data_IF_098418892358
#
_entry.id   IF_098418892358
#
_cell.length_a   1.000
_cell.length_b   1.000
_cell.length_c   1.000
_cell.angle_alpha   90.00
_cell.angle_beta   90.00
_cell.angle_gamma   90.00
#
_symmetry.space_group_name_H-M   'P 1'
#
loop_
_entity.id
_entity.type
_entity.pdbx_description
1 polymer ?
#
# COMPACT_ATOMS: atom_id res chain seq x y z
N UNK A 1 14.88 6.65 -14.65
CA UNK A 1 16.03 7.33 -13.61
C UNK A 1 15.11 7.66 -12.62
N UNK A 2 16.14 7.57 -11.10
CA UNK A 2 15.56 8.31 -9.89
C UNK A 2 15.25 9.60 -10.04
N UNK A 3 13.85 9.20 -8.82
CA UNK A 3 13.44 11.11 -8.53
C UNK A 3 12.84 10.91 -6.95
N UNK A 4 13.43 12.33 -6.91
CA UNK A 4 12.76 12.55 -5.58
C UNK A 4 11.14 13.26 -5.37
N UNK A 5 10.59 12.04 -4.87
CA UNK A 5 9.10 12.48 -4.79
C UNK A 5 9.04 13.90 -3.95
N UNK A 6 9.75 14.36 -3.25
CA UNK A 6 9.11 15.28 -2.79
C UNK A 6 9.36 16.52 -3.27
N UNK A 7 10.34 16.53 -4.47
CA UNK A 7 10.17 17.52 -5.51
C UNK A 7 9.15 17.38 -6.61
N UNK A 8 8.20 16.51 -6.65
CA UNK A 8 7.41 15.97 -7.56
C UNK A 8 5.98 16.50 -7.55
N UNK A 9 5.36 16.94 -8.30
CA UNK A 9 3.75 17.55 -8.21
C UNK A 9 3.03 15.78 -8.75
N UNK A 10 1.75 16.15 -7.73
CA UNK A 10 0.79 15.05 -8.23
C UNK A 10 0.84 14.63 -9.59
N UNK A 11 0.77 15.28 -10.84
CA UNK A 11 0.44 14.86 -12.39
C UNK A 11 1.63 14.16 -12.68
N UNK A 12 2.73 14.72 -12.23
CA UNK A 12 4.46 14.30 -12.21
C UNK A 12 4.46 12.56 -11.97
N UNK A 13 4.30 12.43 -10.41
CA UNK A 13 3.68 11.27 -9.69
C UNK A 13 2.82 9.96 -10.67
N UNK A 14 1.53 10.49 -11.17
CA UNK A 14 0.68 10.04 -11.98
C UNK A 14 1.00 9.57 -12.64
N UNK A 15 2.26 9.78 -13.78
CA UNK A 15 2.42 9.83 -14.83
C UNK A 15 4.02 8.90 -15.03
N UNK A 16 4.32 9.17 -14.06
CA UNK A 16 5.66 7.96 -13.36
C UNK A 16 4.92 6.55 -13.43
N UNK A 17 3.61 6.63 -12.64
CA UNK A 17 3.01 5.20 -12.05
C UNK A 17 2.29 4.42 -13.56
N UNK A 18 2.05 5.28 -14.36
CA UNK A 18 1.15 4.53 -15.19
C UNK A 18 2.06 4.53 -16.58
N UNK A 19 3.32 5.34 -16.62
CA UNK A 19 4.51 5.22 -17.06
C UNK A 19 5.30 3.53 -16.93
N UNK A 20 5.22 3.33 -16.06
CA UNK A 20 5.65 2.04 -15.10
C UNK A 20 4.62 1.26 -15.00
N UNK A 21 3.64 1.03 -15.54
CA UNK A 21 2.74 0.04 -15.58
C UNK A 21 1.77 -0.36 -14.13
N UNK A 22 2.24 0.23 -13.18
CA UNK A 22 1.50 0.32 -11.50
C UNK A 22 0.18 0.98 -11.45
N UNK A 23 -0.43 1.78 -12.21
CA UNK A 23 -1.16 2.47 -11.78
C UNK A 23 -2.35 1.18 -11.39
N UNK A 24 -2.64 0.14 -12.09
CA UNK A 24 -3.73 -0.84 -11.93
C UNK A 24 -3.33 -1.19 -10.22
N UNK A 25 -2.35 -1.07 -9.42
CA UNK A 25 -2.21 -1.41 -7.91
C UNK A 25 -3.28 -0.31 -7.18
N UNK A 26 -3.41 0.73 -7.79
CA UNK A 26 -4.21 1.94 -6.94
C UNK A 26 -5.77 1.08 -7.06
N UNK A 27 -6.92 0.97 -6.38
CA UNK A 27 -8.30 0.60 -6.73
C UNK A 27 -9.05 1.87 -5.87
N UNK A 28 -9.93 1.84 -6.46
CA UNK A 28 -11.02 2.90 -6.22
C UNK A 28 -12.00 2.28 -5.23
N UNK A 29 -12.64 2.98 -4.49
CA UNK A 29 -13.73 2.80 -3.70
C UNK A 29 -14.74 3.91 -3.84
N UNK A 30 -16.41 3.28 -4.08
CA UNK A 30 -16.69 2.21 -3.27
C UNK A 30 -17.08 1.00 -4.12
N UNK A 31 -16.57 0.96 -5.66
CA UNK A 31 -16.75 0.06 -6.36
C UNK A 31 -15.60 -1.06 -6.42
N UNK A 32 -14.21 -1.35 -6.03
CA UNK A 32 -13.17 -1.73 -5.91
C UNK A 32 -12.89 -1.77 -7.67
N UNK A 33 -12.85 -0.65 -8.63
CA UNK A 33 -11.98 -0.91 -9.36
C UNK A 33 -10.74 -0.23 -9.41
N UNK A 34 -10.05 -0.01 -10.69
CA UNK A 34 -9.12 0.13 -11.21
C UNK A 34 -9.15 1.96 -11.11
N UNK A 35 -8.33 2.50 -9.81
CA UNK A 35 -8.83 4.08 -10.19
C UNK A 35 -8.70 5.08 -11.44
N UNK A 36 -9.39 5.72 -11.16
CA UNK A 36 -9.48 6.52 -12.66
C UNK A 36 -8.57 7.46 -12.56
N UNK A 37 -7.47 7.38 -13.84
CA UNK A 37 -6.17 8.55 -13.77
C UNK A 37 -6.83 10.26 -13.99
N UNK A 38 -6.77 10.82 -13.57
CA UNK A 38 -6.97 12.54 -13.20
C UNK A 38 -8.18 12.65 -12.12
N UNK A 39 -8.72 11.94 -11.60
CA UNK A 39 -9.34 11.95 -10.48
C UNK A 39 -8.36 12.11 -9.26
N UNK A 40 -9.33 12.84 -8.23
CA UNK A 40 -8.44 12.85 -7.10
C UNK A 40 -9.05 12.65 -6.03
N UNK A 41 -8.75 11.84 -5.20
CA UNK A 41 -9.50 10.92 -4.23
C UNK A 41 -9.36 11.97 -2.85
N UNK A 42 -10.13 11.74 -1.77
CA UNK A 42 -10.71 12.27 -0.94
C UNK A 42 -9.50 11.31 0.19
N UNK A 43 -9.38 10.73 0.07
CA UNK A 43 -8.51 9.63 1.20
C UNK A 43 -7.95 9.09 0.59
N UNK A 44 -6.78 8.08 0.81
CA UNK A 44 -5.94 7.11 0.29
C UNK A 44 -5.82 6.17 1.85
N UNK A 45 -5.96 4.91 1.25
CA UNK A 45 -5.79 3.54 2.85
C UNK A 45 -5.38 2.78 2.33
N UNK A 46 -4.11 2.38 2.93
CA UNK A 46 -3.56 1.28 2.90
C UNK A 46 -2.99 0.46 4.94
N UNK A 47 -3.65 -0.70 4.30
CA UNK A 47 -3.67 -1.83 5.70
C UNK A 47 -2.40 -2.33 5.23
N UNK A 48 -2.13 -2.12 7.01
CA UNK A 48 -0.73 -2.93 6.85
C UNK A 48 -0.25 -3.54 7.23
N UNK A 49 -0.92 -4.79 7.58
CA UNK A 49 -1.49 -5.88 8.27
C UNK A 49 -2.04 -7.05 7.39
N UNK A 50 -1.86 -8.42 7.48
CA UNK A 50 -2.77 -9.18 7.14
C UNK A 50 -3.30 -9.80 8.62
N UNK A 51 -4.69 -10.50 8.31
CA UNK A 51 -5.61 -10.67 9.58
C UNK A 51 -6.50 -12.21 9.34
N UNK A 52 -5.88 -12.59 8.14
CA UNK A 52 -6.42 -13.89 7.52
C UNK A 52 -5.74 -14.97 8.44
N UNK A 53 -6.23 -16.43 8.63
CA UNK A 53 -5.19 -17.24 9.27
C UNK A 53 -4.29 -17.57 8.30
N UNK A 54 -2.94 -18.24 8.47
CA UNK A 54 -2.09 -18.11 7.70
C UNK A 54 -1.32 -17.05 6.57
N UNK A 55 -1.92 -15.84 6.58
CA UNK A 55 -1.25 -14.69 5.58
C UNK A 55 0.10 -14.62 6.51
N UNK A 56 0.63 -13.75 5.37
CA UNK A 56 1.93 -13.20 5.54
C UNK A 56 2.10 -12.32 6.64
N UNK A 57 3.31 -12.19 7.42
CA UNK A 57 3.56 -11.22 8.25
C UNK A 57 3.79 -10.22 7.78
N UNK A 58 3.44 -8.88 7.57
CA UNK A 58 3.83 -7.90 7.12
C UNK A 58 5.00 -6.98 7.60
N UNK A 59 5.25 -6.96 8.84
CA UNK A 59 6.68 -6.67 9.26
C UNK A 59 7.70 -7.48 9.22
N UNK A 60 7.88 -8.44 8.55
CA UNK A 60 8.60 -9.65 8.34
C UNK A 60 8.74 -9.04 6.95
N UNK A 61 7.56 -8.98 5.68
CA UNK A 61 8.00 -8.78 4.57
C UNK A 61 8.61 -7.31 4.21
N UNK A 62 8.42 -6.10 4.98
CA UNK A 62 8.51 -4.56 5.09
C UNK A 62 10.23 -4.52 5.43
N UNK A 63 10.74 -5.60 6.15
CA UNK A 63 12.02 -5.73 6.81
C UNK A 63 12.85 -4.96 6.13
N UNK A 64 14.13 -4.43 5.75
CA UNK A 64 15.02 -3.99 5.00
C UNK A 64 14.24 -3.31 3.77
N UNK A 65 12.92 -2.86 4.00
CA UNK A 65 12.39 -2.36 2.84
C UNK A 65 11.39 -1.40 3.49
N UNK A 66 11.80 -0.56 4.70
CA UNK A 66 11.02 0.74 5.40
C UNK A 66 11.28 1.64 4.48
N UNK A 67 12.37 2.10 3.79
CA UNK A 67 12.45 3.69 3.04
C UNK A 67 11.89 3.34 1.62
N UNK A 68 11.62 1.76 1.11
CA UNK A 68 10.83 1.94 0.09
C UNK A 68 9.54 2.14 0.44
N UNK A 69 9.13 1.44 1.29
CA UNK A 69 7.55 1.82 2.00
C UNK A 69 7.16 2.88 2.31
N UNK A 70 8.24 3.61 3.21
CA UNK A 70 8.03 4.86 3.44
C UNK A 70 7.84 6.31 1.90
N UNK A 71 8.81 6.15 0.79
CA UNK A 71 9.02 6.62 -0.16
C UNK A 71 7.81 6.39 -0.95
N UNK A 72 6.92 5.11 -0.66
CA UNK A 72 5.83 4.68 -1.65
C UNK A 72 4.57 5.85 -1.32
N UNK A 73 4.45 5.65 0.25
CA UNK A 73 3.03 6.46 0.83
C UNK A 73 4.10 7.77 0.29
N UNK A 74 4.93 8.67 0.77
CA UNK A 74 5.60 9.98 0.06
C UNK A 74 4.36 10.20 -1.37
N UNK A 75 5.11 9.04 -2.17
CA UNK A 75 4.30 9.15 -3.80
C UNK A 75 2.92 8.98 -3.60
N UNK A 76 1.88 8.52 -2.71
CA UNK A 76 0.64 8.31 -2.93
C UNK A 76 0.00 9.89 -2.20
N UNK A 77 0.59 9.86 -0.55
CA UNK A 77 0.42 11.64 -0.40
C UNK A 77 0.20 12.82 -2.07
N UNK A 78 1.10 12.57 -2.75
CA UNK A 78 1.10 13.53 -3.47
C UNK A 78 0.06 13.45 -4.73
N UNK A 79 -0.78 12.14 -4.44
CA UNK A 79 -2.19 12.05 -5.22
C UNK A 79 -3.11 12.10 -4.81
N UNK A 80 -3.30 12.61 -3.88
CA UNK A 80 -5.02 13.31 -3.09
C UNK A 80 -4.61 14.34 -1.93
N UNK A 81 -5.81 15.04 -2.36
CA UNK A 81 -5.71 16.24 -0.88
C UNK A 81 -6.19 16.03 0.32
N UNK A 82 -6.24 15.09 0.35
CA UNK A 82 -6.93 14.53 2.09
C UNK A 82 -5.52 13.71 2.43
N UNK A 83 -5.75 12.63 3.46
CA UNK A 83 -4.77 12.39 4.17
C UNK A 83 -4.53 10.85 3.53
N UNK A 84 -3.35 10.21 3.78
CA UNK A 84 -2.92 9.07 3.63
C UNK A 84 -3.34 7.95 4.98
N UNK A 85 -4.14 7.14 4.94
CA UNK A 85 -3.88 6.32 6.43
C UNK A 85 -3.81 4.86 6.17
N UNK A 86 -2.67 4.78 7.11
CA UNK A 86 -1.95 3.39 7.48
C UNK A 86 -2.72 3.02 8.40
N UNK A 87 -3.40 1.50 8.23
CA UNK A 87 -3.71 0.75 9.47
C UNK A 87 -2.81 -0.09 9.89
N UNK A 88 -2.06 0.15 11.29
CA UNK A 88 -1.09 -0.86 11.94
C UNK A 88 -1.65 -1.55 12.70
N UNK A 89 -0.91 -2.71 13.10
CA UNK A 89 -0.96 -3.48 14.53
C UNK A 89 0.20 -2.81 15.44
N UNK A 90 -0.49 -2.90 16.60
CA UNK A 90 0.22 -2.43 17.92
C UNK A 90 1.34 -2.94 18.07
N UNK A 91 2.73 -1.94 18.10
CA UNK A 91 3.79 -2.59 17.68
C UNK A 91 4.71 -2.53 16.40
N UNK A 92 3.79 -2.50 15.50
CA UNK A 92 4.42 -2.10 13.91
C UNK A 92 5.49 -2.09 13.80
N UNK A 93 6.60 -2.05 13.01
CA UNK A 93 7.64 -1.10 12.44
C UNK A 93 7.53 -0.62 11.96
N UNK A 94 6.19 0.17 11.13
CA UNK A 94 5.79 0.82 9.96
C UNK A 94 4.73 1.91 10.89
N UNK A 95 4.72 1.61 12.28
CA UNK A 95 4.31 3.06 13.02
C UNK A 95 4.89 4.29 12.79
N UNK A 96 6.29 3.99 12.85
CA UNK A 96 7.01 5.19 12.81
C UNK A 96 6.79 6.19 11.39
N UNK A 97 6.35 5.77 10.41
CA UNK A 97 6.35 6.25 8.94
C UNK A 97 5.47 7.89 9.30
N UNK A 98 5.90 8.53 8.38
CA UNK A 98 6.22 9.84 8.18
C UNK A 98 4.68 10.67 7.53
N UNK A 99 4.57 11.62 7.41
CA UNK A 99 3.96 12.21 6.73
C UNK A 99 2.39 11.85 6.14
N UNK A 100 2.11 10.76 6.95
CA UNK A 100 0.64 9.85 6.58
C UNK A 100 -0.30 9.55 8.13
N UNK A 101 -1.19 9.50 8.17
CA UNK A 101 -1.83 9.05 9.72
C UNK A 101 -1.95 7.26 10.26
N UNK A 102 -1.16 7.31 11.13
CA UNK A 102 -1.30 6.03 11.14
C UNK A 102 -1.98 5.64 12.26
N UNK A 103 -3.23 4.58 11.68
CA UNK A 103 -4.49 4.10 12.94
C UNK A 103 -3.88 2.68 12.93
N UNK A 104 -3.88 2.80 14.55
CA UNK A 104 -4.11 1.19 15.02
C UNK A 104 -5.02 0.67 15.12
N UNK A 105 -5.05 -1.12 14.48
CA UNK A 105 -5.92 -1.55 14.31
C UNK A 105 -6.17 -2.93 15.07
N UNK A 106 -7.30 -3.05 15.83
CA UNK A 106 -7.27 -4.08 16.58
C UNK A 106 -8.49 -5.13 16.65
N UNK A 107 -8.39 -6.50 16.88
CA UNK A 107 -9.28 -7.41 16.96
C UNK A 107 -8.71 -8.69 15.39
N UNK A 108 -9.79 -10.02 15.79
CA UNK A 108 -9.45 -10.82 14.92
C UNK A 108 -9.91 -10.46 13.12
N UNK A 109 -9.52 -11.74 12.28
CA UNK A 109 -9.99 -11.34 10.86
C UNK A 109 -11.69 -11.03 11.10
N UNK A 110 -12.15 -10.20 9.86
CA UNK A 110 -10.88 -9.45 9.06
C UNK A 110 -10.43 -7.97 9.07
N UNK A 111 -10.26 -7.83 10.55
CA UNK A 111 -9.68 -6.47 10.65
C UNK A 111 -8.98 -5.86 9.66
N UNK A 112 -8.21 -6.65 8.87
CA UNK A 112 -6.96 -6.15 8.02
C UNK A 112 -7.70 -5.55 6.54
N UNK A 113 -8.89 -6.42 6.54
CA UNK A 113 -9.88 -5.56 5.36
C UNK A 113 -10.23 -4.30 5.48
N UNK A 114 -9.58 -3.54 4.45
CA UNK A 114 -9.41 -1.89 4.27
C UNK A 114 -10.79 -1.31 3.85
N UNK A 115 -11.86 -2.03 3.56
CA UNK A 115 -12.93 -1.77 3.39
C UNK A 115 -13.40 -1.65 5.26
N UNK A 116 -13.69 -2.25 5.88
CA UNK A 116 -14.05 -2.15 7.08
C UNK A 116 -13.05 -1.22 8.00
N UNK A 117 -11.48 -1.10 7.85
CA UNK A 117 -10.98 0.23 8.35
C UNK A 117 -11.36 1.31 7.93
N UNK A 118 -11.72 1.03 6.35
CA UNK A 118 -12.51 2.92 5.63
C UNK A 118 -13.41 3.26 6.68
N UNK A 119 -14.76 1.96 6.92
CA UNK A 119 -16.09 2.47 7.84
C UNK A 119 -15.93 2.79 8.96
N UNK A 120 -14.70 2.28 9.66
CA UNK A 120 -14.24 2.71 11.06
C UNK A 120 -13.77 3.89 11.35
N UNK A 121 -12.82 4.82 10.06
CA UNK A 121 -11.95 5.70 10.26
C UNK A 121 -12.76 6.93 9.63
N UNK A 122 -13.10 6.43 8.29
CA UNK A 122 -13.66 7.70 7.42
C UNK A 122 -14.42 7.17 6.69
N UNK A 123 -16.00 6.82 6.96
CA UNK A 123 -16.76 6.34 5.87
C UNK A 123 -16.69 6.74 4.39
N UNK A 124 -17.21 6.11 3.37
CA UNK A 124 -17.30 6.95 2.40
C UNK A 124 -18.87 7.04 2.12
N UNK A 125 -19.17 8.46 2.20
CA UNK A 125 -20.23 9.02 1.69
C UNK A 125 -20.55 9.19 -0.11
N UNK A 126 -21.99 9.10 -0.25
CA UNK A 126 -22.34 9.53 -1.82
C UNK A 126 -21.47 10.71 -2.39
N UNK A 127 -21.02 10.39 -3.12
CA UNK A 127 -20.25 11.31 -4.13
C UNK A 127 -18.65 11.21 -4.14
N UNK A 128 -18.60 10.43 -2.88
CA UNK A 128 -17.24 10.67 -2.59
C UNK A 128 -16.70 9.31 -3.50
N UNK A 129 -15.03 9.31 -3.25
CA UNK A 129 -13.93 8.66 -3.77
C UNK A 129 -13.72 8.34 -2.94
N UNK A 130 -12.78 7.41 -2.39
CA UNK A 130 -10.93 6.84 -1.85
C UNK A 130 -10.41 5.84 -2.64
N UNK A 131 -9.24 5.50 -2.68
CA UNK A 131 -8.85 4.92 -3.09
C UNK A 131 -7.93 4.24 -2.10
N UNK A 132 -7.56 2.71 -2.58
CA UNK A 132 -6.63 1.44 -1.66
C UNK A 132 -5.45 1.19 -2.34
N UNK A 133 -4.42 1.10 -1.75
CA UNK A 133 -3.37 0.41 -2.40
C UNK A 133 -2.80 -0.56 -1.22
N UNK A 134 -2.45 -1.82 -1.76
CA UNK A 134 -1.78 -3.28 -1.09
C UNK A 134 -0.46 -2.56 -0.36
N UNK A 135 -0.20 -2.95 0.87
CA UNK A 135 1.03 -2.62 1.46
C UNK A 135 2.35 -3.12 0.88
N UNK A 136 2.04 -4.02 -0.03
CA UNK A 136 3.60 -4.63 -0.69
C UNK A 136 3.30 -3.94 -1.93
N UNK A 137 2.56 -3.49 -2.58
CA UNK A 137 2.33 -2.75 -3.94
C UNK A 137 3.24 -1.03 -3.40
N UNK A 138 2.98 -0.91 -2.24
CA UNK A 138 3.39 0.61 -1.40
C UNK A 138 5.12 0.44 -1.67
N UNK A 139 5.66 -0.80 -1.16
CA UNK A 139 6.76 -1.16 -1.55
C UNK A 139 7.37 -1.02 -2.98
N UNK A 140 6.77 -1.67 -3.77
CA UNK A 140 7.17 -1.81 -5.23
C UNK A 140 7.11 -0.17 -5.87
N UNK A 141 6.01 0.74 -5.48
CA UNK A 141 6.08 2.25 -5.99
C UNK A 141 7.30 2.87 -5.53
N UNK A 142 7.87 2.28 -4.08
CA UNK A 142 8.77 3.16 -3.33
C UNK A 142 10.33 2.81 -4.27
N UNK A 143 10.14 1.44 -4.22
CA UNK A 143 11.40 0.83 -5.01
C UNK A 143 11.47 1.55 -6.16
N UNK A 144 10.56 2.45 -7.35
CA UNK A 144 10.65 2.71 -8.42
C UNK A 144 11.02 4.04 -8.36
N UNK A 145 10.89 5.00 -7.57
CA UNK A 145 11.45 6.07 -6.91
C UNK A 145 12.81 6.42 -6.46
N UNK A 146 13.22 5.23 -6.00
CA UNK A 146 14.63 5.62 -5.12
C UNK A 146 15.18 5.07 -5.58
N UNK A 147 15.30 3.40 -7.05
CA UNK A 147 15.82 2.77 -7.41
C UNK A 147 15.85 3.29 -8.87
N UNK A 148 14.98 4.00 -9.37
CA UNK A 148 14.90 4.53 -10.90
C UNK A 148 14.13 3.09 -11.66
N UNK A 149 13.67 2.11 -11.08
CA UNK A 149 13.33 0.78 -12.06
C UNK A 149 11.79 0.48 -11.08
N UNK A 150 11.60 -0.31 -12.45
CA UNK A 150 10.05 -1.34 -12.21
C UNK A 150 10.79 -2.64 -11.57
N UNK A 151 10.75 -2.78 -10.26
CA UNK A 151 11.16 -3.82 -9.78
C UNK A 151 9.34 -4.85 -8.90
N UNK A 152 8.69 -5.40 -9.47
CA UNK A 152 8.09 -6.83 -9.28
C UNK A 152 8.56 -7.45 -8.33
N UNK A 153 9.48 -7.39 -7.82
CA UNK A 153 9.82 -9.03 -7.09
C UNK A 153 9.40 -8.33 -5.36
N UNK A 154 8.32 -10.03 -4.88
CA UNK A 154 7.56 -10.05 -3.64
C UNK A 154 8.70 -10.74 -2.45
N UNK A 155 7.63 -10.53 -1.33
CA UNK A 155 8.12 -11.65 -0.68
C UNK A 155 6.76 -12.62 -0.61
N UNK A 156 6.79 -13.67 -0.45
CA UNK A 156 5.32 -14.55 -0.95
C UNK A 156 5.56 -15.86 0.62
N UNK A 157 4.23 -16.08 1.38
CA UNK A 157 4.47 -17.29 2.48
C UNK A 157 3.95 -18.19 1.67
N UNK A 158 4.64 -19.38 1.99
CA UNK A 158 4.74 -20.92 1.85
C UNK A 158 4.02 -21.42 2.41
N UNK A 159 2.63 -21.82 2.73
CA UNK A 159 2.41 -22.48 3.45
C UNK A 159 1.05 -23.95 3.09
N UNK A 160 1.28 -24.91 3.82
CA UNK A 160 0.19 -25.67 3.20
C UNK A 160 0.65 -27.24 3.91
N UNK A 161 -0.38 -28.32 3.74
CA UNK A 161 -0.36 -29.37 4.44
C UNK A 161 0.75 -30.22 3.63
N UNK A 162 0.78 -30.17 2.07
CA UNK A 162 1.16 -30.47 0.99
C UNK A 162 2.61 -30.24 1.05
N UNK A 163 3.13 -28.97 1.51
CA UNK A 163 4.54 -28.35 1.16
C UNK A 163 5.81 -28.92 2.28
N UNK A 164 6.65 -29.78 1.50
CA UNK A 164 7.40 -29.81 2.33
C UNK A 164 8.26 -28.88 3.13
N UNK A 165 8.66 -27.60 3.14
CA UNK A 165 8.77 -26.73 3.40
C UNK A 165 8.07 -25.72 3.75
N UNK A 166 8.01 -24.71 4.50
CA UNK A 166 7.33 -23.25 4.93
C UNK A 166 8.40 -22.47 5.32
N UNK A 167 8.34 -21.34 4.72
CA UNK A 167 8.38 -20.02 4.84
C UNK A 167 8.08 -19.06 3.87
N UNK A 168 9.24 -17.73 3.64
CA UNK A 168 9.18 -16.89 3.05
C UNK A 168 9.85 -16.71 1.24
N UNK A 169 9.46 -16.48 0.29
CA UNK A 169 9.91 -16.73 -0.53
C UNK A 169 9.66 -15.55 -1.38
N UNK A 170 11.01 -14.74 -2.33
CA UNK A 170 10.88 -13.75 -3.20
C UNK A 170 10.68 -14.24 -4.78
N UNK A 171 9.45 -13.72 -5.46
CA UNK A 171 9.10 -13.99 -6.51
C UNK A 171 9.01 -12.96 -7.39
N UNK A 172 8.50 -12.97 -8.60
CA UNK A 172 7.69 -12.00 -9.41
C UNK A 172 6.50 -12.09 -9.92
N UNK A 173 6.13 -11.22 -9.65
CA UNK A 173 4.50 -10.85 -9.40
C UNK A 173 4.53 -10.60 -11.60
N UNK A 174 3.85 -11.47 -12.03
CA UNK A 174 3.97 -11.64 -13.80
C UNK A 174 2.46 -11.64 -14.49
#
# INVERSE_FOLDING_TARGET
GKKNVASLQGAEVEEVLLNAGMWPFIKQRPYDIVAAPLDTPRDIFVSAFYSAPLAPNFDFIVKGQEADFQTGLNALAKLTNGKVYVGVRSGSVVSGMKGVEIVEVEGPHPAANVGVQINHIKPVNKGEVVWTVNPADVIVIGRLFNKGVADFSRMVAITGSETTERGYVKTISG
#
